data_IF_445377143700
#
_entry.id   IF_445377143700
#
_cell.length_a   1.000
_cell.length_b   1.000
_cell.length_c   1.000
_cell.angle_alpha   90.00
_cell.angle_beta   90.00
_cell.angle_gamma   90.00
#
_symmetry.space_group_name_H-M   'P 1'
#
loop_
_entity.id
_entity.type
_entity.pdbx_description
1 polymer ?
#
# COMPACT_ATOMS: atom_id res chain seq x y z
N UNK A 1 10.39 -8.50 -16.29
CA UNK A 1 10.71 -8.40 -17.85
C UNK A 1 10.14 -7.75 -18.99
N UNK A 2 10.27 -7.35 -20.08
CA UNK A 2 9.82 -6.62 -21.15
C UNK A 2 9.43 -7.44 -22.41
N UNK A 3 8.58 -7.64 -23.15
CA UNK A 3 8.59 -8.63 -24.19
C UNK A 3 7.59 -7.34 -25.20
N UNK A 4 8.43 -7.44 -26.32
CA UNK A 4 7.42 -7.11 -27.26
C UNK A 4 6.60 -7.92 -28.35
N UNK A 5 5.32 -7.89 -28.04
CA UNK A 5 4.65 -8.87 -28.67
C UNK A 5 3.98 -8.46 -29.56
N UNK A 6 4.30 -7.35 -30.68
CA UNK A 6 4.31 -6.81 -32.29
C UNK A 6 5.00 -5.43 -32.28
N UNK A 7 5.14 -5.02 -33.30
CA UNK A 7 5.77 -3.76 -33.66
C UNK A 7 5.27 -2.59 -32.99
N UNK A 8 3.85 -2.71 -32.86
CA UNK A 8 3.38 -2.10 -32.08
C UNK A 8 2.53 -2.39 -30.30
N UNK A 9 3.15 -3.14 -29.80
CA UNK A 9 2.57 -3.65 -28.78
C UNK A 9 3.59 -4.18 -27.93
N UNK A 10 3.54 -3.77 -26.87
CA UNK A 10 5.07 -4.25 -25.77
C UNK A 10 4.24 -4.88 -24.20
N UNK A 11 4.40 -5.73 -23.92
CA UNK A 11 3.92 -6.00 -22.16
C UNK A 11 5.51 -5.96 -21.46
N UNK A 12 5.45 -5.20 -19.83
CA UNK A 12 6.20 -5.24 -19.06
C UNK A 12 5.78 -5.64 -18.09
N UNK A 13 6.38 -6.65 -17.51
CA UNK A 13 5.95 -7.35 -16.25
C UNK A 13 7.34 -7.36 -15.21
N UNK A 14 7.00 -7.16 -13.99
CA UNK A 14 7.62 -7.29 -13.22
C UNK A 14 6.96 -8.03 -11.56
N UNK A 15 7.34 -9.11 -10.82
CA UNK A 15 7.42 -9.02 -9.05
C UNK A 15 8.41 -9.36 -8.68
N UNK A 16 8.09 -9.11 -7.17
CA UNK A 16 8.94 -9.31 -6.09
C UNK A 16 7.90 -10.32 -5.02
N UNK A 17 9.12 -10.98 -4.59
CA UNK A 17 8.66 -11.86 -3.00
C UNK A 17 9.86 -10.96 -1.92
N UNK A 18 9.24 -10.95 -0.82
CA UNK A 18 10.13 -11.10 0.38
C UNK A 18 9.21 -11.84 1.40
N UNK A 19 10.36 -12.54 1.98
CA UNK A 19 10.27 -13.81 3.16
C UNK A 19 10.32 -12.90 4.27
N UNK A 20 10.43 -12.43 5.39
CA UNK A 20 10.71 -11.53 6.51
C UNK A 20 9.99 -11.82 7.57
N UNK A 21 10.64 -11.93 8.54
CA UNK A 21 10.56 -12.32 9.86
C UNK A 21 11.45 -11.98 10.96
N UNK A 22 10.54 -11.59 11.68
CA UNK A 22 11.09 -11.23 13.37
C UNK A 22 12.21 -12.29 13.73
N UNK A 23 13.77 -12.34 14.21
CA UNK A 23 13.89 -13.28 14.85
C UNK A 23 13.93 -13.07 16.30
N UNK A 24 14.61 -11.86 16.64
CA UNK A 24 14.31 -11.91 18.51
C UNK A 24 14.27 -9.82 18.40
N UNK A 25 13.54 -9.85 19.57
CA UNK A 25 13.66 -8.78 19.58
C UNK A 25 13.53 -8.32 21.29
N UNK A 26 15.06 -7.88 22.15
CA UNK A 26 15.24 -7.78 23.61
C UNK A 26 13.67 -7.11 24.12
N UNK A 27 13.40 -6.02 23.35
CA UNK A 27 12.65 -5.35 24.42
C UNK A 27 11.03 -6.08 24.11
N UNK A 28 10.88 -6.59 23.18
CA UNK A 28 9.33 -6.88 23.02
C UNK A 28 9.96 -8.60 21.99
N UNK A 29 10.26 -9.49 22.93
CA UNK A 29 10.14 -10.63 22.90
C UNK A 29 9.19 -11.68 22.20
N UNK A 30 7.81 -11.52 22.55
CA UNK A 30 6.81 -11.96 21.98
C UNK A 30 6.26 -11.71 20.50
N UNK A 31 7.08 -10.46 19.64
CA UNK A 31 7.15 -10.43 18.61
C UNK A 31 8.08 -11.25 17.65
N UNK A 32 8.72 -12.22 18.38
CA UNK A 32 9.35 -12.94 17.32
C UNK A 32 8.51 -14.29 16.37
N UNK A 33 8.85 -14.39 15.33
CA UNK A 33 7.90 -15.02 14.27
C UNK A 33 7.05 -13.91 13.34
N UNK A 34 6.93 -12.68 13.85
CA UNK A 34 6.07 -12.00 13.23
C UNK A 34 7.00 -11.34 11.81
N UNK A 35 6.16 -10.81 10.61
CA UNK A 35 6.58 -10.68 9.81
C UNK A 35 6.86 -9.12 9.87
N UNK A 36 8.47 -8.38 9.15
CA UNK A 36 9.30 -7.96 9.35
C UNK A 36 8.14 -6.36 8.46
N UNK A 37 7.64 -5.26 9.12
CA UNK A 37 7.01 -4.24 8.75
C UNK A 37 7.32 -3.95 7.57
N UNK A 38 6.26 -3.08 7.21
CA UNK A 38 6.18 -2.36 5.75
C UNK A 38 6.89 -3.28 4.84
N UNK A 39 6.83 -4.52 4.72
CA UNK A 39 7.88 -5.07 3.74
C UNK A 39 7.02 -6.26 3.34
N UNK A 40 5.57 -5.80 2.35
CA UNK A 40 4.77 -6.53 1.51
C UNK A 40 5.39 -8.10 1.20
N UNK A 41 4.72 -9.18 1.34
CA UNK A 41 5.67 -10.78 1.21
C UNK A 41 5.61 -10.57 -0.97
N UNK A 42 4.48 -9.85 -1.40
CA UNK A 42 4.05 -9.99 -2.93
C UNK A 42 3.46 -8.42 -3.63
N UNK A 43 4.68 -8.07 -4.46
CA UNK A 43 4.28 -7.36 -5.34
C UNK A 43 4.25 -7.73 -6.70
N UNK A 44 3.35 -6.77 -7.51
CA UNK A 44 3.86 -6.98 -9.10
C UNK A 44 2.88 -5.86 -9.63
N UNK A 45 3.44 -6.01 -10.81
CA UNK A 45 3.52 -4.36 -12.17
C UNK A 45 3.15 -5.46 -13.04
N UNK A 46 2.49 -5.11 -14.00
CA UNK A 46 1.96 -5.24 -15.31
C UNK A 46 1.78 -3.63 -16.34
N UNK A 47 2.08 -3.88 -17.32
CA UNK A 47 1.98 -2.88 -18.23
C UNK A 47 2.03 -3.08 -19.23
N UNK A 48 0.85 -2.70 -20.08
CA UNK A 48 0.85 -2.78 -22.19
C UNK A 48 0.78 -1.75 -22.22
N UNK A 49 1.66 -1.26 -23.30
CA UNK A 49 1.80 -0.09 -24.09
C UNK A 49 1.73 -0.63 -25.62
N UNK A 50 0.58 0.02 -26.05
CA UNK A 50 0.23 0.50 -27.33
C UNK A 50 0.91 1.70 -28.20
N UNK A 51 1.74 1.42 -29.16
CA UNK A 51 2.79 2.90 -29.77
C UNK A 51 2.68 2.21 -31.49
N UNK A 52 2.09 3.33 -32.14
CA UNK A 52 1.62 3.27 -33.47
C UNK A 52 1.99 4.92 -33.95
N UNK A 53 2.35 4.79 -35.07
CA UNK A 53 1.86 5.98 -36.07
C UNK A 53 0.65 5.85 -36.77
N UNK A 54 0.25 6.95 -37.00
CA UNK A 54 -1.19 7.40 -37.62
C UNK A 54 -1.10 8.65 -38.85
N UNK A 55 -0.38 8.44 -39.93
CA UNK A 55 -0.04 9.23 -41.00
C UNK A 55 1.32 9.90 -40.01
N UNK A 56 1.23 11.39 -40.04
CA UNK A 56 2.32 12.21 -39.38
C UNK A 56 2.11 12.18 -37.72
N UNK A 57 1.44 11.42 -37.44
CA UNK A 57 0.95 11.90 -35.76
C UNK A 57 1.53 10.13 -35.02
N UNK A 58 1.97 10.45 -33.54
CA UNK A 58 2.08 9.40 -33.06
C UNK A 58 1.15 8.92 -32.00
N UNK A 59 0.04 8.11 -31.71
CA UNK A 59 -0.67 7.31 -30.55
C UNK A 59 -0.24 6.80 -30.07
N UNK A 60 0.35 6.78 -29.15
CA UNK A 60 0.44 5.63 -27.79
C UNK A 60 -0.40 5.59 -26.63
N UNK A 61 -0.86 4.36 -26.26
CA UNK A 61 -1.75 3.99 -25.43
C UNK A 61 -1.37 3.07 -24.19
N UNK A 62 -1.02 3.17 -23.02
CA UNK A 62 -0.45 2.92 -21.81
C UNK A 62 -1.30 2.37 -20.29
N UNK A 63 -1.96 1.32 -20.32
CA UNK A 63 -2.34 0.70 -19.04
C UNK A 63 -1.57 0.03 -18.29
N UNK A 64 -1.77 0.50 -16.98
CA UNK A 64 -0.47 -0.26 -16.08
C UNK A 64 -1.68 -0.58 -14.55
N UNK A 65 -1.17 -1.75 -14.08
CA UNK A 65 -1.22 -2.31 -13.00
C UNK A 65 -0.44 -2.54 -11.89
N UNK A 66 -0.47 -2.36 -10.73
CA UNK A 66 0.66 -2.14 -9.59
C UNK A 66 0.05 -3.42 -8.42
N UNK A 67 0.16 -3.91 -8.12
CA UNK A 67 -0.22 -4.92 -7.15
C UNK A 67 0.29 -5.39 -5.98
N UNK A 68 -0.02 -4.99 -4.29
CA UNK A 68 0.46 -4.83 -3.20
C UNK A 68 0.03 -5.75 -2.60
N UNK A 69 0.70 -6.84 -1.97
CA UNK A 69 -0.03 -7.98 -1.33
C UNK A 69 -0.29 -7.55 0.85
N UNK A 70 -0.77 -7.83 1.05
CA UNK A 70 -1.30 -7.60 2.81
C UNK A 70 0.48 -7.03 3.03
N UNK A 71 0.10 -6.17 4.20
CA UNK A 71 1.72 -5.66 4.96
C UNK A 71 0.69 -5.32 6.18
N UNK A 72 1.71 -5.88 7.50
CA UNK A 72 1.57 -5.31 8.61
C UNK A 72 2.33 -3.72 8.84
N UNK A 73 2.00 -2.71 9.22
CA UNK A 73 2.59 -1.39 9.57
C UNK A 73 3.09 -1.30 11.13
N UNK A 74 3.35 -2.04 12.01
CA UNK A 74 3.73 -2.43 13.16
C UNK A 74 4.60 -3.63 13.98
N UNK A 75 5.04 -3.69 14.45
CA UNK A 75 5.89 -4.99 15.01
C UNK A 75 5.26 -6.20 15.64
N UNK A 76 4.28 -5.71 16.54
CA UNK A 76 3.08 -5.90 16.85
C UNK A 76 2.09 -6.19 16.18
N UNK A 77 1.48 -7.51 16.11
CA UNK A 77 0.88 -8.28 14.91
C UNK A 77 -0.69 -9.06 15.60
N UNK A 78 -2.10 -8.61 15.27
CA UNK A 78 -2.87 -9.07 15.74
C UNK A 78 -2.89 -9.03 17.42
N UNK A 79 -3.40 -10.49 17.55
CA UNK A 79 -3.21 -10.94 19.19
C UNK A 79 -2.25 -11.31 19.80
N UNK A 80 -1.18 -10.94 19.51
CA UNK A 80 0.42 -11.23 19.82
C UNK A 80 0.25 -10.82 21.26
N UNK A 81 -0.28 -10.10 21.91
CA UNK A 81 -1.12 -9.69 23.21
C UNK A 81 -1.89 -11.02 24.32
N UNK A 82 -2.00 -11.72 23.47
CA UNK A 82 -2.63 -13.46 23.96
C UNK A 82 -1.80 -13.75 24.06
N UNK A 83 -0.91 -13.68 24.04
CA UNK A 83 0.48 -14.60 24.22
C UNK A 83 0.16 -15.23 25.86
N UNK A 84 0.94 -16.44 25.67
CA UNK A 84 0.96 -16.82 27.37
C UNK A 84 2.02 -16.18 28.39
N UNK A 85 3.02 -16.16 28.02
CA UNK A 85 3.74 -14.78 28.37
C UNK A 85 3.35 -13.55 28.81
N UNK A 86 2.19 -12.99 28.53
CA UNK A 86 1.26 -11.89 28.65
C UNK A 86 2.05 -10.40 28.30
N UNK A 87 1.30 -10.36 27.15
CA UNK A 87 1.25 -8.89 27.19
C UNK A 87 2.94 -7.88 26.83
N UNK A 88 2.84 -6.76 26.49
CA UNK A 88 3.78 -5.48 25.72
C UNK A 88 3.98 -5.01 27.52
N UNK A 89 5.41 -5.39 28.03
CA UNK A 89 5.53 -5.05 29.47
C UNK A 89 5.83 -3.53 29.19
N UNK A 90 5.97 -2.68 29.93
CA UNK A 90 6.04 -1.60 29.32
C UNK A 90 5.14 -0.14 28.79
N UNK A 91 4.41 -0.63 27.54
CA UNK A 91 3.24 -0.22 27.20
C UNK A 91 1.77 -0.57 27.64
N UNK A 92 1.75 -1.35 28.46
CA UNK A 92 0.80 -1.98 28.77
C UNK A 92 -0.03 -2.16 28.16
N UNK A 93 -0.07 -2.96 27.06
CA UNK A 93 -0.97 -3.12 26.19
C UNK A 93 -1.05 -4.97 26.68
N UNK A 94 -1.91 -5.13 26.89
CA UNK A 94 -2.49 -6.60 27.50
C UNK A 94 -1.23 -8.00 28.17
N UNK A 95 -2.01 -9.12 28.70
CA UNK A 95 -3.15 -8.78 29.12
C UNK A 95 -2.93 -8.02 30.97
N UNK A 96 -1.77 -7.37 30.95
CA UNK A 96 -1.03 -6.73 32.15
C UNK A 96 -0.98 -5.45 31.75
N UNK A 97 -1.65 -4.73 31.49
CA UNK A 97 -1.47 -3.65 31.11
C UNK A 97 -2.64 -2.79 31.54
N UNK A 98 -2.24 -2.12 32.77
CA UNK A 98 -3.28 -1.04 33.51
C UNK A 98 -3.14 0.34 32.30
N UNK A 99 -3.92 0.37 31.41
CA UNK A 99 -4.48 1.25 31.07
C UNK A 99 -4.80 2.64 31.99
N UNK A 100 -3.91 3.64 31.85
CA UNK A 100 -4.10 4.78 32.76
C UNK A 100 -5.50 4.59 33.48
N UNK A 101 -5.91 5.06 34.97
CA UNK A 101 -7.23 4.89 35.34
C UNK A 101 -7.63 5.94 34.92
N UNK A 102 -7.19 7.47 34.38
CA UNK A 102 -7.94 8.34 33.30
C UNK A 102 -8.29 8.04 31.68
N UNK A 103 -7.91 7.03 31.54
CA UNK A 103 -8.07 5.95 30.22
C UNK A 103 -9.36 5.10 30.09
N UNK A 104 -9.05 4.36 31.36
CA UNK A 104 -10.17 3.16 31.54
C UNK A 104 -11.59 3.62 31.31
N UNK A 105 -12.21 4.57 31.42
CA UNK A 105 -13.22 4.92 30.90
C UNK A 105 -13.65 5.26 29.89
N UNK A 106 -12.87 5.25 28.84
CA UNK A 106 -13.03 5.37 27.53
C UNK A 106 -12.51 4.52 26.70
N UNK A 107 -12.17 3.24 27.42
CA UNK A 107 -11.95 2.01 26.95
C UNK A 107 -13.55 1.15 26.89
N UNK A 108 -14.02 0.20 26.59
CA UNK A 108 -15.30 -0.26 26.40
C UNK A 108 -16.36 -0.06 24.93
N UNK A 109 -17.19 -0.62 24.52
CA UNK A 109 -18.17 -0.22 23.45
C UNK A 109 -18.11 1.21 23.73
N UNK A 110 -17.25 1.48 22.16
CA UNK A 110 -17.11 2.84 21.70
C UNK A 110 -16.16 3.72 22.26
N UNK A 111 -15.34 2.75 23.34
CA UNK A 111 -14.30 3.40 23.71
C UNK A 111 -12.95 3.35 22.79
N UNK A 112 -11.46 3.45 23.18
CA UNK A 112 -10.42 3.78 23.02
C UNK A 112 -9.98 2.43 22.33
N UNK A 113 -9.76 1.71 20.78
CA UNK A 113 -8.94 0.81 20.30
C UNK A 113 -7.82 0.92 20.66
N UNK A 114 -7.13 -0.38 21.89
CA UNK A 114 -5.99 -0.38 21.92
C UNK A 114 -5.42 -1.42 21.62
N UNK A 115 -6.49 -1.96 20.51
CA UNK A 115 -5.70 -3.75 19.92
C UNK A 115 -4.72 -3.16 19.04
N UNK A 116 -3.47 -4.23 18.51
CA UNK A 116 -2.85 -4.08 17.28
C UNK A 116 -3.29 -4.98 16.07
N UNK A 117 -5.13 -5.09 16.00
CA UNK A 117 -5.42 -5.65 15.40
C UNK A 117 -5.82 -5.35 13.64
N UNK A 118 -5.64 -3.32 13.62
CA UNK A 118 -5.20 -2.61 12.78
C UNK A 118 -4.14 -2.55 12.22
N UNK A 119 -3.36 -2.83 12.48
CA UNK A 119 -2.08 -2.99 12.29
C UNK A 119 -1.61 -3.14 11.06
N UNK A 120 -2.56 -4.39 10.05
CA UNK A 120 -2.59 -5.21 9.16
C UNK A 120 -2.81 -4.19 8.01
N UNK A 121 -2.32 -3.90 6.93
CA UNK A 121 -3.53 -3.37 5.48
C UNK A 121 -3.87 -4.92 4.66
N UNK A 122 -5.01 -4.76 4.18
CA UNK A 122 -5.62 -5.80 3.37
C UNK A 122 -4.47 -5.48 1.97
N UNK A 123 -4.36 -6.47 0.95
CA UNK A 123 -4.02 -6.59 -0.44
C UNK A 123 -5.02 -5.22 -1.11
N UNK A 124 -3.85 -4.46 -2.68
CA UNK A 124 -4.89 -3.99 -2.84
C UNK A 124 -4.23 -3.77 -4.40
N UNK A 125 -5.28 -3.48 -5.44
CA UNK A 125 -4.15 -2.95 -6.85
C UNK A 125 -4.76 -1.83 -7.46
N UNK A 126 -4.25 -1.20 -7.88
CA UNK A 126 -3.89 0.48 -8.65
C UNK A 126 -3.59 0.14 -10.36
N UNK A 127 -4.75 1.07 -11.15
CA UNK A 127 -4.58 0.82 -12.09
C UNK A 127 -4.62 2.16 -12.52
N UNK A 128 -4.04 2.64 -13.49
CA UNK A 128 -3.46 3.82 -14.19
C UNK A 128 -3.82 3.49 -15.88
N UNK A 129 -3.94 4.20 -16.64
CA UNK A 129 -4.15 4.84 -17.86
C UNK A 129 -3.62 6.14 -18.58
N UNK A 130 -2.95 6.03 -19.79
CA UNK A 130 -2.19 7.23 -20.47
C UNK A 130 -2.55 7.22 -21.54
N UNK A 131 -3.44 7.90 -22.52
CA UNK A 131 -3.24 8.37 -24.05
C UNK A 131 -2.22 9.21 -24.80
N UNK A 132 -1.23 9.21 -25.03
CA UNK A 132 -0.80 9.72 -25.61
C UNK A 132 -1.09 10.54 -27.41
N UNK A 133 -1.29 11.44 -27.90
CA UNK A 133 -0.96 12.15 -29.11
C UNK A 133 -0.02 13.48 -29.88
N UNK A 134 0.88 13.07 -30.60
CA UNK A 134 1.56 13.78 -30.58
C UNK A 134 1.86 14.03 -32.45
N UNK A 135 2.55 15.39 -32.72
CA UNK A 135 2.60 15.30 -33.60
C UNK A 135 4.45 15.97 -33.64
N UNK A 136 5.29 16.64 -34.68
CA UNK A 136 6.40 16.89 -35.02
C UNK A 136 6.79 18.11 -33.46
N UNK A 137 6.20 19.04 -33.18
CA UNK A 137 6.02 19.50 -32.36
C UNK A 137 5.25 19.71 -30.87
N UNK A 138 4.25 19.19 -30.61
CA UNK A 138 3.19 19.01 -29.73
C UNK A 138 2.63 17.34 -29.29
N UNK A 139 2.62 17.55 -28.03
CA UNK A 139 1.80 16.57 -27.37
C UNK A 139 0.68 16.32 -26.40
N UNK A 140 -0.17 16.02 -27.23
CA UNK A 140 -1.52 16.15 -26.09
C UNK A 140 -1.88 14.52 -25.63
N UNK A 141 -1.80 14.81 -24.06
CA UNK A 141 -1.84 13.56 -22.86
C UNK A 141 -2.98 13.20 -22.33
N UNK A 142 -3.92 12.44 -22.46
CA UNK A 142 -5.13 12.63 -21.51
C UNK A 142 -4.18 11.56 -20.27
N UNK A 143 -4.92 11.44 -18.95
CA UNK A 143 -4.46 10.16 -18.17
C UNK A 143 -5.22 10.23 -17.01
N UNK A 144 -5.57 8.84 -16.38
CA UNK A 144 -6.19 8.77 -14.90
C UNK A 144 -5.30 7.69 -14.27
N UNK A 145 -4.88 8.16 -12.98
CA UNK A 145 -4.47 7.41 -11.99
C UNK A 145 -5.76 6.58 -11.36
N UNK A 146 -5.58 5.88 -10.70
CA UNK A 146 -6.58 4.46 -9.96
C UNK A 146 -7.74 4.56 -10.39
N UNK A 147 -7.44 4.53 -12.12
CA UNK A 147 -8.72 4.46 -12.49
C UNK A 147 -10.07 4.16 -12.09
N UNK A 148 -10.07 3.13 -11.54
CA UNK A 148 -11.15 2.91 -10.67
C UNK A 148 -11.48 3.07 -9.43
N UNK A 149 -10.88 3.88 -8.92
CA UNK A 149 -11.09 4.39 -7.86
C UNK A 149 -10.93 3.59 -6.76
N UNK A 150 -9.98 2.56 -6.42
CA UNK A 150 -9.44 1.62 -5.55
C UNK A 150 -9.17 2.40 -4.25
N UNK A 151 -10.13 2.31 -3.18
CA UNK A 151 -10.04 2.78 -1.83
C UNK A 151 -9.12 1.52 -1.25
N UNK A 152 -7.91 2.09 -0.74
CA UNK A 152 -7.19 1.37 0.32
C UNK A 152 -6.10 2.67 1.20
N UNK A 153 -5.92 1.80 2.21
CA UNK A 153 -5.13 1.79 3.50
C UNK A 153 -3.40 2.73 2.64
N UNK A 154 -2.95 3.72 3.00
CA UNK A 154 -1.92 3.68 2.48
C UNK A 154 -0.88 3.61 3.66
N UNK A 155 -0.87 3.85 4.75
CA UNK A 155 -0.19 4.23 6.07
C UNK A 155 -1.14 3.85 7.10
N UNK A 156 -0.86 2.97 7.98
CA UNK A 156 -0.74 3.37 9.58
C UNK A 156 0.17 3.45 10.43
N UNK A 157 -0.02 4.37 11.81
CA UNK A 157 0.83 4.61 12.51
C UNK A 157 -0.38 4.22 13.41
N UNK A 158 0.30 3.06 14.46
CA UNK A 158 -0.09 2.42 15.71
C UNK A 158 0.16 3.71 16.62
N UNK A 159 -0.95 3.94 17.33
CA UNK A 159 -0.72 4.67 18.71
C UNK A 159 -2.02 4.65 19.67
N UNK A 160 -1.67 3.23 20.44
CA UNK A 160 -2.70 2.85 21.42
C UNK A 160 -2.89 3.57 22.75
N UNK A 161 -1.95 4.40 22.61
CA UNK A 161 -1.71 5.74 24.16
C UNK A 161 -2.76 6.84 23.32
N UNK A 162 -3.42 7.30 22.47
CA UNK A 162 -4.69 7.88 21.61
C UNK A 162 -6.22 7.47 21.57
N UNK A 163 -5.68 5.83 21.73
CA UNK A 163 -6.64 5.18 21.24
C UNK A 163 -6.72 4.52 20.35
N UNK A 164 -6.01 4.25 19.47
CA UNK A 164 -6.09 3.44 18.00
C UNK A 164 -4.99 3.94 17.12
N UNK A 165 -5.01 4.09 15.80
CA UNK A 165 -4.44 4.15 14.85
C UNK A 165 -4.35 5.77 13.76
N UNK A 166 -3.74 6.29 13.72
CA UNK A 166 -3.66 6.81 12.43
C UNK A 166 -3.56 6.08 10.98
N UNK A 167 -4.93 6.39 10.24
CA UNK A 167 -4.69 5.95 8.87
C UNK A 167 -4.83 6.79 8.10
N UNK A 168 -4.35 6.85 7.15
CA UNK A 168 -3.77 7.75 5.77
C UNK A 168 -4.66 7.11 4.68
N UNK A 169 -5.32 7.56 4.35
CA UNK A 169 -6.03 6.80 2.96
C UNK A 169 -5.10 7.03 1.80
N UNK A 170 -5.54 6.09 0.82
CA UNK A 170 -4.30 5.81 -0.52
C UNK A 170 -4.85 7.07 -1.36
N UNK A 171 -4.58 7.03 -2.64
CA UNK A 171 -4.54 8.59 -3.65
C UNK A 171 -5.86 7.87 -4.39
N UNK A 172 -6.58 8.61 -4.21
CA UNK A 172 -7.90 8.64 -4.77
C UNK A 172 -7.91 8.94 -6.53
N UNK A 173 -8.98 8.82 -6.89
CA UNK A 173 -9.02 8.73 -8.68
C UNK A 173 -8.57 10.37 -9.20
N UNK A 174 -7.67 10.60 -9.97
CA UNK A 174 -6.95 11.55 -10.17
C UNK A 174 -6.85 11.70 -11.88
N UNK A 175 -7.96 12.24 -13.11
CA UNK A 175 -7.56 12.45 -14.06
C UNK A 175 -7.14 13.71 -14.55
N UNK A 176 -6.72 13.71 -15.61
CA UNK A 176 -5.67 14.90 -16.43
C UNK A 176 -5.67 15.20 -17.69
N UNK A 177 -6.20 16.27 -18.39
CA UNK A 177 -5.00 16.42 -19.64
C UNK A 177 -3.75 17.15 -19.28
N UNK A 178 -2.62 16.91 -19.92
CA UNK A 178 -1.31 17.72 -20.60
C UNK A 178 -1.68 18.05 -21.94
N UNK A 179 -0.62 19.35 -21.95
CA UNK A 179 -0.50 19.73 -23.18
C UNK A 179 1.11 19.94 -23.29
N UNK A 180 2.33 19.35 -24.07
CA UNK A 180 3.43 20.22 -24.29
C UNK A 180 3.41 20.50 -26.30
N UNK A 181 4.32 21.80 -25.85
CA UNK A 181 4.88 22.20 -26.98
C UNK A 181 6.46 21.99 -27.11
N UNK A 182 7.00 21.97 -28.08
CA UNK A 182 8.63 21.86 -28.26
C UNK A 182 8.68 22.98 -29.00
N UNK A 183 9.67 24.19 -28.98
CA UNK A 183 9.71 24.69 -29.45
C UNK A 183 11.09 24.84 -30.85
#
# INVERSE_FOLDING_TARGET
>A
GSWQMTDALRLDAGYSTIDGEIDAMTVRPYVAGNDVPNAPEFTANLALTWDQNIGDLNLMARIEYAYQGDVFYHVVQGNDLDSPNGGVPGLGIAPNYSVPAALQNLTGEGGLDTSYENTKVDAYGITNLRVSLGGDQWTVTAFARNLFDEEYVGEVIMAPEFGGAFVTPGTYRTAGVEFQWNF
#
